data_IF_505219022807
#
_entry.id   IF_505219022807
#
_cell.length_a   1.000
_cell.length_b   1.000
_cell.length_c   1.000
_cell.angle_alpha   90.00
_cell.angle_beta   90.00
_cell.angle_gamma   90.00
#
_symmetry.space_group_name_H-M   'P 1'
#
loop_
_entity.id
_entity.type
_entity.pdbx_description
1 polymer ?
#
# COMPACT_ATOMS: atom_id res chain seq x y z
N UNK A 1 10.28 33.92 9.91
CA UNK A 1 10.22 33.06 9.51
C UNK A 1 10.76 31.91 9.93
N UNK A 2 10.35 31.14 10.16
CA UNK A 2 10.60 29.24 10.31
C UNK A 2 10.62 28.53 9.34
N UNK A 3 11.37 28.11 8.61
CA UNK A 3 11.57 26.86 7.71
C UNK A 3 11.23 25.46 8.61
N UNK A 4 10.14 24.86 8.38
CA UNK A 4 9.69 23.34 9.38
C UNK A 4 10.40 23.07 8.23
N UNK A 5 11.49 22.51 8.23
CA UNK A 5 12.20 21.12 7.33
C UNK A 5 11.43 19.89 8.76
N UNK A 6 10.56 19.04 7.68
CA UNK A 6 10.44 17.79 8.45
C UNK A 6 11.48 16.69 8.33
N UNK A 7 12.57 16.38 8.82
CA UNK A 7 13.10 15.44 8.41
C UNK A 7 12.84 13.99 8.70
N UNK A 8 12.00 14.23 9.37
CA UNK A 8 11.26 12.77 10.57
C UNK A 8 10.16 12.20 9.72
N UNK A 9 10.68 11.09 9.76
CA UNK A 9 9.33 9.84 9.60
C UNK A 9 8.53 9.98 10.22
N UNK A 10 7.32 9.99 10.17
CA UNK A 10 6.22 10.00 10.78
C UNK A 10 6.52 9.82 13.02
N UNK A 11 5.96 11.06 13.66
CA UNK A 11 6.63 11.24 15.00
C UNK A 11 8.09 11.38 15.65
N UNK A 12 8.77 11.91 14.58
CA UNK A 12 10.53 12.40 15.00
C UNK A 12 11.35 10.61 15.24
N UNK A 13 10.11 9.95 14.81
CA UNK A 13 11.38 8.95 14.57
C UNK A 13 12.47 8.77 13.55
N UNK A 14 13.47 9.35 13.88
CA UNK A 14 14.55 9.14 12.41
C UNK A 14 14.87 10.70 12.23
N UNK A 15 14.50 11.63 13.29
CA UNK A 15 15.37 13.14 13.13
C UNK A 15 17.12 12.93 12.96
N UNK A 16 17.59 12.25 14.01
CA UNK A 16 18.72 12.04 13.96
C UNK A 16 19.57 10.84 13.01
N UNK A 17 18.63 10.50 12.19
CA UNK A 17 18.88 9.50 11.06
C UNK A 17 19.73 10.31 9.86
N UNK A 18 20.80 9.51 8.91
CA UNK A 18 21.22 11.09 8.20
C UNK A 18 20.02 10.31 6.80
N UNK A 19 19.69 11.23 6.24
CA UNK A 19 18.63 11.01 4.86
C UNK A 19 18.80 9.63 4.25
N UNK A 20 19.94 9.19 3.85
CA UNK A 20 20.71 8.07 3.32
C UNK A 20 20.04 6.84 3.93
N UNK A 21 19.77 6.69 5.26
CA UNK A 21 19.59 5.61 5.62
C UNK A 21 17.95 5.50 5.78
N UNK A 22 17.26 6.83 6.39
CA UNK A 22 15.64 6.56 5.70
C UNK A 22 15.46 5.93 4.30
N UNK A 23 16.29 6.68 3.43
CA UNK A 23 15.82 6.09 1.95
C UNK A 23 16.32 4.95 2.11
N UNK A 24 16.76 4.47 2.49
CA UNK A 24 17.58 2.51 2.75
C UNK A 24 16.74 2.01 3.23
N UNK A 25 16.19 2.15 4.47
CA UNK A 25 14.86 1.58 4.74
C UNK A 25 13.62 2.23 4.02
N UNK A 26 13.06 3.22 3.79
CA UNK A 26 11.95 2.89 2.99
C UNK A 26 12.15 2.27 1.26
N UNK A 27 13.47 1.96 0.88
CA UNK A 27 13.34 1.55 -0.39
C UNK A 27 13.84 -0.04 -0.03
N UNK A 28 13.97 -0.35 1.39
CA UNK A 28 13.48 -1.94 2.08
C UNK A 28 12.41 -2.14 1.89
N UNK A 29 11.65 -1.47 2.55
CA UNK A 29 9.96 -1.84 2.44
C UNK A 29 9.28 -1.77 1.44
N UNK A 30 9.88 -1.03 0.40
CA UNK A 30 9.29 -1.10 -0.97
C UNK A 30 9.50 -2.59 -1.47
N UNK A 31 10.84 -2.38 -1.91
CA UNK A 31 11.34 -3.92 -2.42
C UNK A 31 10.48 -5.32 -1.68
N UNK A 32 10.42 -5.30 -0.60
CA UNK A 32 9.80 -6.41 0.05
C UNK A 32 8.41 -6.33 -0.21
N UNK A 33 7.34 -5.12 -0.35
CA UNK A 33 5.91 -4.86 -0.88
C UNK A 33 6.22 -5.11 -1.86
N UNK A 34 6.86 -4.66 -3.00
CA UNK A 34 6.82 -5.51 -4.44
C UNK A 34 7.25 -6.65 -4.50
N UNK A 35 8.28 -7.12 -3.86
CA UNK A 35 7.95 -8.77 -3.81
C UNK A 35 6.91 -9.69 -3.35
N UNK A 36 6.56 -9.16 -2.32
CA UNK A 36 4.88 -9.49 -1.77
C UNK A 36 4.10 -10.13 -2.71
N UNK A 37 3.90 -8.63 -3.41
CA UNK A 37 2.47 -8.03 -4.28
C UNK A 37 3.03 -9.02 -5.65
N UNK A 38 4.11 -9.97 -6.45
CA UNK A 38 4.58 -10.39 -7.32
C UNK A 38 3.54 -11.27 -6.78
N UNK A 39 3.92 -12.44 -5.51
CA UNK A 39 3.05 -13.68 -5.20
C UNK A 39 1.33 -13.72 -5.03
N UNK A 40 1.24 -12.32 -4.64
CA UNK A 40 -0.38 -12.27 -3.81
C UNK A 40 -1.12 -11.52 -5.06
N UNK A 41 -0.71 -10.35 -6.01
CA UNK A 41 -1.35 -9.77 -6.68
C UNK A 41 -1.93 -10.41 -8.33
N UNK A 42 -1.72 -11.85 -8.52
CA UNK A 42 -1.89 -12.69 -9.57
C UNK A 42 -3.34 -13.10 -9.05
N UNK A 43 -3.38 -13.60 -8.23
CA UNK A 43 -4.88 -14.00 -7.15
C UNK A 43 -5.37 -12.96 -6.66
N UNK A 44 -5.07 -11.84 -7.16
CA UNK A 44 -5.80 -10.67 -6.38
C UNK A 44 -7.31 -10.48 -7.48
N UNK A 45 -8.68 -9.63 -7.02
CA UNK A 45 -9.06 -9.40 -8.17
C UNK A 45 -8.85 -8.00 -8.71
N UNK A 46 -9.40 -7.66 -9.59
CA UNK A 46 -9.19 -6.34 -10.44
C UNK A 46 -9.15 -5.20 -9.28
N UNK A 47 -9.97 -4.87 -8.06
CA UNK A 47 -9.30 -3.92 -7.32
C UNK A 47 -8.52 -4.27 -6.39
N UNK A 48 -7.78 -5.38 -5.87
CA UNK A 48 -6.63 -6.15 -5.62
C UNK A 48 -5.60 -5.56 -6.27
N UNK A 49 -5.37 -6.30 -7.94
CA UNK A 49 -4.80 -5.75 -8.40
C UNK A 49 -4.28 -3.60 -8.66
N UNK A 50 -5.26 -3.28 -9.01
CA UNK A 50 -5.14 -1.53 -9.05
C UNK A 50 -4.76 -1.16 -7.68
N UNK A 51 -4.86 -2.03 -6.14
CA UNK A 51 -4.62 -1.55 -4.90
C UNK A 51 -3.14 -1.62 -5.17
N UNK A 52 -2.94 -3.00 -5.30
CA UNK A 52 -1.51 -2.84 -5.05
C UNK A 52 -0.43 -2.00 -6.45
N UNK A 53 -0.79 -2.02 -7.28
CA UNK A 53 -0.44 -0.86 -8.43
C UNK A 53 -0.29 0.42 -8.14
N UNK A 54 -1.25 1.08 -7.25
CA UNK A 54 -1.28 2.11 -6.30
C UNK A 54 -0.60 2.18 -5.09
N UNK A 55 -0.01 1.36 -4.32
CA UNK A 55 0.85 1.52 -3.24
C UNK A 55 2.00 1.49 -3.46
N UNK A 56 2.65 0.64 -4.81
CA UNK A 56 4.13 0.50 -5.62
C UNK A 56 4.19 1.56 -6.03
N UNK A 57 3.12 2.32 -6.98
CA UNK A 57 3.05 3.69 -7.32
C UNK A 57 3.69 4.31 -6.72
N UNK A 58 2.57 4.94 -5.67
CA UNK A 58 3.06 5.99 -4.27
C UNK A 58 4.45 5.64 -3.51
N UNK A 59 4.58 4.35 -3.15
CA UNK A 59 6.16 3.84 -2.63
C UNK A 59 7.41 4.64 -3.16
N UNK A 60 6.81 4.25 -4.52
CA UNK A 60 7.87 4.39 -5.60
C UNK A 60 8.31 5.83 -5.68
N UNK A 61 6.76 6.77 -6.21
CA UNK A 61 7.25 7.95 -5.97
C UNK A 61 7.56 8.71 -5.06
N UNK A 62 7.66 8.38 -3.63
CA UNK A 62 8.37 8.81 -2.91
C UNK A 62 9.75 8.40 -2.27
N UNK A 63 9.83 6.96 -2.98
CA UNK A 63 11.37 6.89 -2.83
C UNK A 63 12.28 7.51 -3.82
N UNK A 64 11.54 8.09 -5.03
CA UNK A 64 11.96 9.09 -6.45
C UNK A 64 12.41 10.36 -5.79
N UNK A 65 11.13 10.84 -5.05
CA UNK A 65 11.63 12.02 -4.47
C UNK A 65 12.64 12.34 -3.77
N UNK A 66 12.93 11.19 -2.51
CA UNK A 66 13.83 11.31 -1.67
C UNK A 66 14.87 11.00 -1.90
N UNK A 67 15.32 10.77 -2.99
CA UNK A 67 16.67 10.14 -3.75
C UNK A 67 16.75 11.66 -4.66
N UNK A 68 15.98 12.44 -5.43
CA UNK A 68 15.98 13.35 -6.23
C UNK A 68 17.19 14.66 -5.55
N UNK A 69 16.33 15.31 -4.09
CA UNK A 69 16.51 16.30 -3.11
C UNK A 69 17.02 16.31 -1.96
N UNK A 70 17.54 14.60 -1.68
CA UNK A 70 17.25 14.44 -0.04
C UNK A 70 15.93 14.88 0.96
N UNK A 71 15.26 15.55 0.28
CA UNK A 71 13.73 16.20 1.01
C UNK A 71 12.60 15.50 -0.22
N UNK A 72 11.86 15.17 0.34
CA UNK A 72 9.98 14.66 -0.11
C UNK A 72 9.82 16.28 -0.83
N UNK A 73 10.41 15.84 -2.24
CA UNK A 73 9.68 16.59 -3.53
C UNK A 73 8.43 17.09 -3.25
N UNK A 74 7.98 18.24 -2.59
CA UNK A 74 6.77 18.73 -2.51
C UNK A 74 5.62 19.64 -3.63
N UNK A 75 5.54 18.08 -4.43
CA UNK A 75 4.45 18.89 -5.87
C UNK A 75 3.10 19.52 -5.33
N UNK A 76 2.82 19.58 -4.61
CA UNK A 76 1.72 20.85 -4.05
C UNK A 76 2.21 21.55 -2.53
N UNK A 77 3.04 22.76 -3.11
CA UNK A 77 2.88 23.97 -1.92
C UNK A 77 1.87 24.74 -1.97
N UNK A 78 1.19 24.91 -1.34
CA UNK A 78 -0.44 25.81 -1.65
C UNK A 78 -0.16 26.61 -0.40
N UNK A 79 0.64 26.69 0.61
CA UNK A 79 0.98 27.62 1.91
C UNK A 79 0.00 27.57 2.63
N UNK A 80 -1.56 27.01 2.71
CA UNK A 80 -2.04 27.24 3.98
C UNK A 80 -3.00 25.85 4.27
N UNK A 81 -2.26 24.89 3.80
CA UNK A 81 -2.90 23.04 3.57
C UNK A 81 -1.60 22.54 4.02
N UNK A 82 -1.65 21.61 4.72
CA UNK A 82 -0.59 20.26 4.63
C UNK A 82 0.39 19.89 3.96
N UNK A 83 1.45 19.60 3.48
CA UNK A 83 1.64 18.89 1.98
C UNK A 83 1.15 17.75 1.28
N UNK A 84 0.32 17.57 1.42
CA UNK A 84 -0.80 16.53 0.85
C UNK A 84 0.57 15.43 -0.62
N UNK A 85 1.29 14.39 0.10
CA UNK A 85 2.17 14.25 -0.65
C UNK A 85 1.56 12.99 -1.46
N UNK A 86 1.62 12.95 -2.84
CA UNK A 86 0.67 12.45 -3.54
C UNK A 86 0.78 10.68 -3.42
N UNK A 87 2.00 10.52 -2.99
CA UNK A 87 2.82 9.28 -2.54
C UNK A 87 1.45 8.75 -1.56
N UNK A 88 1.29 9.55 -0.06
CA UNK A 88 0.46 9.10 0.48
C UNK A 88 -1.07 8.61 0.31
N UNK A 89 -1.64 9.47 -0.52
CA UNK A 89 -2.71 9.24 -1.05
C UNK A 89 -2.95 7.96 -2.19
N UNK A 90 -2.11 7.96 -2.58
CA UNK A 90 -1.98 6.84 -3.82
C UNK A 90 -1.75 5.44 -2.80
N UNK A 91 -1.06 5.43 -1.50
CA UNK A 91 -0.82 4.49 -0.53
C UNK A 91 -2.24 4.13 0.09
N UNK A 92 -2.94 4.96 0.44
CA UNK A 92 -4.19 4.99 1.05
C UNK A 92 -4.99 4.24 0.47
N UNK A 93 -5.29 4.95 -0.89
CA UNK A 93 -6.11 4.47 -1.97
C UNK A 93 -5.80 2.43 -2.02
N UNK A 94 -4.78 2.51 -2.20
CA UNK A 94 -4.10 1.46 -2.68
C UNK A 94 -4.28 0.12 -1.75
N UNK A 95 -3.99 0.64 -0.42
CA UNK A 95 -4.24 -0.39 0.96
C UNK A 95 -5.97 -0.46 0.78
N UNK A 96 -7.09 0.49 0.89
CA UNK A 96 -8.31 0.21 1.16
C UNK A 96 -9.35 -0.45 0.01
N UNK A 97 -8.46 -0.42 -1.24
CA UNK A 97 -8.79 -1.33 -2.62
C UNK A 97 -8.38 -3.14 -2.20
N UNK A 98 -6.65 -2.96 -1.52
CA UNK A 98 -6.65 -4.16 -1.08
C UNK A 98 -7.51 -5.29 -0.03
N UNK A 99 -7.84 -4.07 0.99
CA UNK A 99 -8.86 -4.53 2.22
C UNK A 99 -10.17 -5.08 1.17
N UNK A 100 -10.96 -3.96 0.61
CA UNK A 100 -12.20 -4.56 -0.20
C UNK A 100 -11.90 -5.56 -0.98
N UNK A 101 -10.92 -5.68 -1.59
CA UNK A 101 -10.84 -7.31 -2.25
C UNK A 101 -11.41 -8.21 -1.44
N UNK A 102 -10.06 -8.43 -0.10
CA UNK A 102 -9.77 -9.58 0.85
C UNK A 102 -11.61 -9.72 1.09
N UNK A 103 -12.01 -8.63 1.49
CA UNK A 103 -12.99 -8.47 2.24
C UNK A 103 -14.24 -9.27 1.16
N UNK A 104 -14.38 -8.96 0.10
CA UNK A 104 -15.25 -9.41 -0.98
C UNK A 104 -15.33 -11.00 -1.07
N UNK A 105 -13.94 -11.58 -1.05
CA UNK A 105 -13.14 -12.68 -1.31
C UNK A 105 -13.69 -13.80 -0.18
N UNK A 106 -13.84 -13.36 1.14
CA UNK A 106 -13.88 -13.48 2.09
C UNK A 106 -15.33 -13.79 2.40
N UNK A 107 -16.43 -12.66 2.02
CA UNK A 107 -17.86 -12.93 2.08
C UNK A 107 -18.36 -13.93 1.37
N UNK A 108 -17.86 -14.11 0.14
CA UNK A 108 -17.86 -14.93 -1.34
C UNK A 108 -17.69 -16.48 -0.65
N UNK A 109 -16.69 -16.81 -0.02
CA UNK A 109 -16.32 -17.80 0.51
C UNK A 109 -17.58 -18.46 1.33
N UNK A 110 -18.12 -17.56 2.59
CA UNK A 110 -18.84 -17.98 3.35
C UNK A 110 -20.14 -17.87 3.13
N UNK A 111 -20.44 -17.25 1.79
CA UNK A 111 -22.01 -17.48 1.23
C UNK A 111 -22.10 -18.90 0.24
N UNK A 112 -21.07 -19.08 -0.55
CA UNK A 112 -21.07 -20.78 -0.90
C UNK A 112 -21.29 -21.75 0.02
N UNK A 113 -22.70 -22.13 0.05
CA UNK A 113 -23.03 -23.16 0.63
C UNK A 113 -22.04 -24.45 0.53
N UNK A 114 -21.68 -25.31 1.60
CA UNK A 114 -21.02 -26.44 1.47
C UNK A 114 -21.59 -27.15 1.27
N UNK A 115 -22.02 -27.94 0.41
CA UNK A 115 -21.99 -29.22 -0.60
C UNK A 115 -24.03 -30.11 0.19
N UNK A 116 -24.45 -29.88 -0.03
CA UNK A 116 -25.48 -30.70 -0.15
C UNK A 116 -25.08 -31.85 -0.76
N UNK A 117 -24.55 -32.50 -0.37
CA UNK A 117 -24.18 -34.00 -0.92
C UNK A 117 -24.38 -35.20 -0.44
N UNK A 118 -25.83 -34.88 0.08
CA UNK A 118 -26.77 -35.74 0.54
C UNK A 118 -27.68 -36.41 -0.59
N UNK A 119 -27.20 -36.44 -1.67
CA UNK A 119 -28.06 -37.23 -2.49
C UNK A 119 -27.28 -38.09 -3.70
N UNK A 120 -26.64 -38.32 -3.43
CA UNK A 120 -25.81 -39.55 -3.93
C UNK A 120 -25.70 -40.76 -3.44
N UNK A 121 -25.73 -41.08 -2.08
CA UNK A 121 -26.43 -41.74 -0.99
C UNK A 121 -27.85 -42.50 -1.30
N UNK A 122 -28.80 -41.82 -1.37
CA UNK A 122 -30.32 -42.37 -1.27
C UNK A 122 -30.27 -42.64 -2.44
N UNK A 123 -29.36 -42.74 -3.27
CA UNK A 123 -30.12 -43.92 -4.82
C UNK A 123 -29.80 -44.80 -4.75
N UNK A 124 -28.91 -45.83 -3.88
CA UNK A 124 -28.34 -47.01 -3.58
C UNK A 124 -28.84 -47.78 -1.98
N UNK A 125 -30.13 -47.48 -1.92
CA UNK A 125 -30.95 -48.26 -0.98
C UNK A 125 -32.11 -48.30 -1.54
#
# INVERSE_FOLDING_TARGET
MRLAFNPGVAFSLGDQLPSWAILAVAGLITLALAGYAVHVAPDAGVAGRIGFAAVLGGALTNLIDRAADGVVTDYFHTGWFPTFNLADTFITIGVVLIVLDVLRKNGQLRATPRGSNRRADSLNR
#
